data_IF_672943656951
#
_entry.id   IF_672943656951
#
_cell.length_a   1.000
_cell.length_b   1.000
_cell.length_c   1.000
_cell.angle_alpha   90.00
_cell.angle_beta   90.00
_cell.angle_gamma   90.00
#
_symmetry.space_group_name_H-M   'P 1'
#
loop_
_entity.id
_entity.type
_entity.pdbx_description
1 polymer ?
#
# COMPACT_ATOMS: atom_id res chain seq x y z
N UNK A 1 -37.66 -16.94 34.43
CA UNK A 1 -37.20 -15.66 34.13
C UNK A 1 -36.63 -15.63 32.67
N UNK A 2 -37.48 -15.38 32.02
CA UNK A 2 -36.75 -15.30 30.20
C UNK A 2 -35.35 -14.39 30.14
N UNK A 3 -34.31 -14.48 30.37
CA UNK A 3 -32.80 -13.33 29.91
C UNK A 3 -33.41 -13.30 28.30
N UNK A 4 -33.86 -12.31 28.86
CA UNK A 4 -33.71 -11.11 27.36
C UNK A 4 -32.44 -11.05 26.94
N UNK A 5 -32.06 -11.73 25.61
CA UNK A 5 -30.65 -11.79 25.20
C UNK A 5 -30.67 -9.90 24.94
N UNK A 6 -29.57 -9.65 25.23
CA UNK A 6 -29.41 -7.62 25.04
C UNK A 6 -29.57 -7.58 23.16
N UNK A 7 -30.07 -6.04 23.49
CA UNK A 7 -30.14 -6.11 21.71
C UNK A 7 -29.33 -5.94 21.14
N UNK A 8 -28.95 -6.48 19.98
CA UNK A 8 -28.34 -6.35 19.15
C UNK A 8 -27.68 -5.08 18.12
N UNK A 9 -26.09 -4.68 18.61
CA UNK A 9 -25.86 -3.45 18.34
C UNK A 9 -26.72 -3.14 16.73
N UNK A 10 -26.41 -2.25 16.23
CA UNK A 10 -26.48 -1.49 14.83
C UNK A 10 -25.00 -2.02 13.84
N UNK A 11 -24.33 -1.25 15.08
CA UNK A 11 -22.62 -1.87 14.60
C UNK A 11 -22.55 -3.40 13.85
N UNK A 12 -23.02 -4.07 15.10
CA UNK A 12 -23.21 -5.58 15.32
C UNK A 12 -23.88 -5.72 14.34
N UNK A 13 -25.06 -5.66 13.51
CA UNK A 13 -25.71 -6.02 12.54
C UNK A 13 -24.73 -5.70 11.34
N UNK A 14 -24.06 -4.30 11.49
CA UNK A 14 -23.42 -4.08 9.95
C UNK A 14 -22.57 -4.65 9.42
N UNK A 15 -21.64 -5.15 10.81
CA UNK A 15 -20.83 -5.92 10.57
C UNK A 15 -21.07 -7.09 9.96
N UNK A 16 -21.95 -8.08 10.37
CA UNK A 16 -22.77 -9.00 10.15
C UNK A 16 -23.34 -8.80 8.48
N UNK A 17 -23.46 -7.53 8.02
CA UNK A 17 -24.19 -7.78 6.75
C UNK A 17 -22.41 -7.43 5.80
N UNK A 18 -22.00 -6.44 6.12
CA UNK A 18 -20.34 -6.50 5.41
C UNK A 18 -19.83 -8.02 4.96
N UNK A 19 -19.63 -8.71 6.23
CA UNK A 19 -19.21 -10.01 5.57
C UNK A 19 -19.54 -10.78 4.93
N UNK A 20 -21.19 -10.58 4.55
CA UNK A 20 -22.01 -10.96 3.64
C UNK A 20 -21.56 -10.05 2.04
N UNK A 21 -21.23 -8.89 1.95
CA UNK A 21 -20.71 -7.99 0.90
C UNK A 21 -22.22 -7.40 0.92
N UNK A 22 -23.30 -7.49 1.72
CA UNK A 22 -24.31 -6.51 1.92
C UNK A 22 -23.74 -4.97 2.07
N UNK A 23 -22.85 -4.71 1.17
CA UNK A 23 -22.33 -3.09 1.36
C UNK A 23 -23.16 -2.13 1.85
N UNK A 24 -24.59 -2.21 1.12
CA UNK A 24 -25.57 -0.85 1.25
C UNK A 24 -26.54 -0.60 2.57
N UNK A 25 -26.80 -2.22 2.60
CA UNK A 25 -27.20 -2.38 3.78
C UNK A 25 -26.61 -1.82 5.41
N UNK A 26 -25.24 -2.35 5.07
CA UNK A 26 -24.20 -2.00 6.46
C UNK A 26 -24.01 -0.70 6.46
N UNK A 27 -24.14 -0.03 5.54
CA UNK A 27 -23.67 1.52 5.33
C UNK A 27 -25.12 2.37 6.15
N UNK A 28 -26.39 2.05 5.88
CA UNK A 28 -27.94 2.46 6.01
C UNK A 28 -27.56 2.38 7.64
N UNK A 29 -27.21 0.72 8.08
CA UNK A 29 -26.74 0.88 9.60
C UNK A 29 -26.12 1.56 10.60
N UNK A 30 -24.99 1.94 9.88
CA UNK A 30 -24.14 2.34 10.68
C UNK A 30 -24.28 4.13 10.79
N UNK A 31 -24.50 4.10 9.60
CA UNK A 31 -25.27 5.72 9.39
C UNK A 31 -26.09 6.17 10.49
N UNK A 32 -27.19 5.17 11.22
CA UNK A 32 -28.04 5.31 11.94
C UNK A 32 -27.19 5.34 13.42
N UNK A 33 -26.15 3.81 13.56
CA UNK A 33 -25.32 3.98 15.04
C UNK A 33 -24.66 5.34 14.77
N UNK A 34 -23.98 6.11 14.17
CA UNK A 34 -23.32 7.63 14.20
C UNK A 34 -24.86 8.44 15.33
N UNK A 35 -25.81 8.37 15.33
CA UNK A 35 -26.29 8.90 16.04
C UNK A 35 -26.65 8.42 17.58
N UNK A 36 -26.33 7.52 17.99
CA UNK A 36 -25.93 7.08 19.09
C UNK A 36 -24.87 7.25 19.76
N UNK A 37 -24.92 8.06 20.56
CA UNK A 37 -23.10 8.70 20.90
C UNK A 37 -22.04 7.59 21.61
N UNK A 38 -22.54 6.58 22.24
CA UNK A 38 -21.80 5.78 22.01
C UNK A 38 -21.08 5.23 20.97
N UNK A 39 -21.80 4.74 20.32
CA UNK A 39 -21.19 3.87 18.80
C UNK A 39 -20.80 4.99 17.75
N UNK A 40 -20.81 6.26 18.35
CA UNK A 40 -20.57 7.13 16.74
C UNK A 40 -18.87 7.04 16.27
N UNK A 41 -18.41 7.32 17.21
CA UNK A 41 -16.90 6.85 16.59
C UNK A 41 -16.57 5.63 16.12
N UNK A 42 -16.99 4.71 16.78
CA UNK A 42 -16.59 3.32 15.79
C UNK A 42 -17.45 3.32 14.27
N UNK A 43 -18.84 3.84 14.61
CA UNK A 43 -19.33 3.82 13.33
C UNK A 43 -19.17 4.66 12.10
N UNK A 44 -18.31 5.75 12.66
CA UNK A 44 -17.80 6.67 11.60
C UNK A 44 -16.41 5.72 11.06
N UNK A 45 -15.94 4.94 11.37
CA UNK A 45 -14.41 4.38 11.18
C UNK A 45 -14.82 3.05 10.34
N UNK A 46 -16.26 2.65 10.91
CA UNK A 46 -16.94 1.46 9.59
C UNK A 46 -17.52 2.16 8.41
N UNK A 47 -18.07 3.28 8.54
CA UNK A 47 -18.22 3.96 7.56
C UNK A 47 -17.22 4.48 6.84
N UNK A 48 -15.91 4.96 6.59
CA UNK A 48 -14.97 5.58 6.34
C UNK A 48 -14.45 4.29 5.42
N UNK A 49 -14.77 2.86 6.05
CA UNK A 49 -14.16 1.54 5.11
C UNK A 49 -14.91 1.36 4.25
N UNK A 50 -16.41 1.19 4.22
CA UNK A 50 -17.94 0.85 3.80
C UNK A 50 -18.14 1.43 2.61
N UNK A 51 -18.03 2.97 2.64
CA UNK A 51 -18.15 4.13 1.63
C UNK A 51 -16.84 3.75 0.49
N UNK A 52 -15.70 3.56 1.02
CA UNK A 52 -14.82 3.21 -0.03
C UNK A 52 -15.17 1.97 -0.85
N UNK A 53 -15.36 0.74 -0.07
CA UNK A 53 -15.82 -0.31 -1.20
C UNK A 53 -16.64 0.19 -2.08
N UNK A 54 -17.98 0.86 -1.44
CA UNK A 54 -18.90 1.60 -2.41
C UNK A 54 -18.70 2.28 -3.51
N UNK A 55 -17.25 2.68 -3.43
CA UNK A 55 -16.91 3.99 -4.25
C UNK A 55 -16.94 5.15 -3.92
N UNK A 56 -17.65 5.63 -2.97
CA UNK A 56 -17.94 7.07 -2.36
C UNK A 56 -16.75 7.18 -1.15
N UNK A 57 -15.67 7.35 -1.46
CA UNK A 57 -14.40 7.67 -1.10
C UNK A 57 -14.03 8.70 -0.44
N UNK A 58 -15.01 10.04 -1.09
CA UNK A 58 -15.12 11.19 -0.31
C UNK A 58 -15.93 11.50 0.84
N UNK A 59 -16.67 11.09 1.22
CA UNK A 59 -17.36 10.87 1.95
C UNK A 59 -17.38 9.92 3.17
N UNK A 60 -16.49 8.74 2.67
CA UNK A 60 -15.74 7.50 3.44
C UNK A 60 -14.42 8.45 4.10
N UNK A 61 -13.75 9.49 3.57
CA UNK A 61 -12.62 10.24 4.55
C UNK A 61 -13.34 11.16 5.23
N UNK A 62 -14.13 11.78 4.42
CA UNK A 62 -15.22 12.49 5.88
C UNK A 62 -15.61 11.64 7.00
N UNK A 63 -16.22 10.83 6.94
CA UNK A 63 -16.40 10.57 8.63
C UNK A 63 -15.20 10.47 9.23
N UNK A 64 -14.13 9.17 8.46
CA UNK A 64 -12.18 9.56 9.44
C UNK A 64 -12.40 10.41 10.32
N UNK A 65 -12.29 11.56 9.01
CA UNK A 65 -11.70 13.25 9.91
C UNK A 65 -12.64 13.52 10.82
N UNK A 66 -14.18 13.15 10.82
CA UNK A 66 -15.12 13.05 12.02
C UNK A 66 -14.42 12.27 12.75
N UNK A 67 -14.29 11.61 12.91
CA UNK A 67 -14.29 9.76 13.94
C UNK A 67 -12.81 10.98 15.09
N UNK A 68 -11.72 11.04 14.12
CA UNK A 68 -10.58 11.12 14.21
C UNK A 68 -10.24 12.74 15.10
N UNK A 69 -11.23 13.61 14.78
CA UNK A 69 -11.16 14.89 15.01
C UNK A 69 -11.39 15.02 16.85
N UNK A 70 -12.56 14.14 16.82
CA UNK A 70 -13.26 14.27 18.45
C UNK A 70 -12.27 13.26 18.76
N UNK A 71 -11.66 12.10 18.32
CA UNK A 71 -10.44 11.24 19.36
C UNK A 71 -9.74 10.44 18.09
N UNK A 72 -8.53 11.54 18.26
CA UNK A 72 -7.30 11.08 17.16
C UNK A 72 -6.66 9.47 17.26
N UNK A 73 -7.02 9.12 19.17
CA UNK A 73 -6.04 7.89 19.04
C UNK A 73 -7.20 6.88 19.03
N UNK A 74 -7.15 6.09 18.00
CA UNK A 74 -7.87 4.47 17.89
C UNK A 74 -7.09 2.85 18.67
N UNK A 75 -7.47 2.38 19.45
CA UNK A 75 -6.71 1.26 19.65
C UNK A 75 -7.74 -0.19 19.64
N UNK A 76 -6.52 -1.28 19.14
CA UNK A 76 -7.20 -2.54 19.37
C UNK A 76 -6.25 -3.36 19.95
N UNK A 77 -6.64 -3.89 21.27
CA UNK A 77 -6.06 -4.75 22.17
C UNK A 77 -5.89 -5.95 21.36
N UNK A 78 -4.74 -6.77 21.77
CA UNK A 78 -4.32 -7.72 21.76
C UNK A 78 -5.15 -9.32 22.86
N UNK A 79 -4.92 -10.16 22.46
CA UNK A 79 -5.54 -11.31 23.48
C UNK A 79 -4.73 -11.40 24.19
N UNK A 80 -3.44 -11.57 24.05
CA UNK A 80 -2.55 -11.83 25.34
C UNK A 80 -0.98 -10.56 24.68
N UNK A 81 -1.44 -9.39 25.21
CA UNK A 81 -0.34 -8.48 24.90
C UNK A 81 1.47 -8.93 25.32
N UNK A 82 1.91 -8.52 24.38
CA UNK A 82 4.02 -8.96 24.68
C UNK A 82 4.34 -7.48 24.04
N UNK A 83 3.63 -7.05 22.77
CA UNK A 83 4.10 -5.50 22.31
C UNK A 83 3.00 -4.37 22.34
N UNK A 84 3.48 -3.56 22.00
CA UNK A 84 2.58 -2.27 22.18
C UNK A 84 2.89 -1.13 21.26
N UNK A 85 2.53 -0.95 20.12
CA UNK A 85 2.80 -0.45 18.82
C UNK A 85 1.94 0.64 18.56
N UNK A 86 2.92 2.24 18.83
CA UNK A 86 2.20 3.05 17.81
C UNK A 86 2.33 3.33 16.64
N UNK A 87 1.22 3.02 15.76
CA UNK A 87 1.19 3.34 14.27
C UNK A 87 1.17 4.39 13.94
N UNK A 88 0.95 5.50 13.63
CA UNK A 88 0.67 6.57 12.72
C UNK A 88 0.47 6.58 11.38
N UNK A 89 -0.90 7.31 11.26
CA UNK A 89 -1.50 7.44 9.83
C UNK A 89 -1.69 8.70 10.04
N UNK A 90 -2.09 9.11 8.70
CA UNK A 90 -3.19 10.28 8.25
C UNK A 90 -4.00 9.85 7.51
N UNK A 91 -5.02 11.27 7.69
CA UNK A 91 -6.83 11.23 6.75
C UNK A 91 -6.27 10.98 5.20
N UNK A 92 -6.87 9.61 5.03
CA UNK A 92 -7.12 9.90 3.78
C UNK A 92 -8.06 8.64 3.20
N UNK A 93 -7.88 8.23 2.07
CA UNK A 93 -8.63 7.36 1.66
C UNK A 93 -7.82 5.38 1.75
N UNK A 94 -8.19 4.64 1.22
CA UNK A 94 -7.40 3.31 1.58
C UNK A 94 -5.77 3.28 1.12
N UNK A 95 -5.39 4.34 0.02
CA UNK A 95 -4.46 4.67 -0.30
C UNK A 95 -3.43 5.09 0.43
N UNK A 96 -3.93 6.15 1.25
CA UNK A 96 -2.94 6.81 2.26
C UNK A 96 -2.37 6.46 3.58
N UNK A 97 -2.18 5.42 3.53
CA UNK A 97 -1.87 4.49 4.82
C UNK A 97 -1.24 3.21 4.80
N UNK A 98 -0.30 2.32 5.24
CA UNK A 98 -0.37 1.05 5.57
C UNK A 98 -1.04 0.69 6.28
N UNK A 99 -2.03 -0.34 6.06
CA UNK A 99 -2.88 -0.76 7.24
C UNK A 99 -1.52 -1.91 8.09
N UNK A 100 -1.24 -1.32 9.34
CA UNK A 100 -0.24 -2.05 9.58
C UNK A 100 -1.39 -3.27 10.67
N UNK A 101 -2.05 -2.88 11.23
CA UNK A 101 -3.05 -3.80 11.85
C UNK A 101 -3.00 -5.17 11.16
N UNK A 102 -3.22 -4.98 9.81
CA UNK A 102 -3.64 -6.12 9.20
C UNK A 102 -2.05 -6.98 9.21
N UNK A 103 -0.95 -6.56 9.66
CA UNK A 103 0.57 -7.26 9.10
C UNK A 103 0.69 -7.41 10.50
N UNK A 104 0.45 -7.17 11.74
CA UNK A 104 0.82 -7.89 13.13
C UNK A 104 -0.98 -8.57 13.45
N UNK A 105 -0.11 -9.71 14.05
CA UNK A 105 -0.94 -10.42 14.91
C UNK A 105 -1.86 -10.23 16.09
N UNK A 106 -3.14 -10.34 15.99
CA UNK A 106 -3.98 -9.94 17.06
C UNK A 106 -3.93 -10.48 18.80
N UNK A 107 -2.64 -11.40 18.41
CA UNK A 107 -3.09 -12.35 19.61
C UNK A 107 -2.05 -11.24 20.27
N UNK A 108 -0.81 -11.15 19.63
CA UNK A 108 0.33 -10.64 21.14
C UNK A 108 0.89 -9.28 20.58
N UNK A 109 -0.18 -8.42 19.69
CA UNK A 109 0.50 -6.88 19.67
C UNK A 109 -0.98 -6.35 20.01
N UNK A 110 -0.91 -5.04 20.65
CA UNK A 110 -1.11 -3.72 21.09
C UNK A 110 -1.18 -3.24 19.66
N UNK A 111 -2.48 -2.30 19.14
CA UNK A 111 -2.08 -1.57 17.95
C UNK A 111 -3.11 0.00 18.81
N UNK A 112 -2.06 0.47 18.67
CA UNK A 112 -2.75 1.89 19.15
C UNK A 112 -2.00 3.22 18.39
N UNK A 113 -3.25 3.78 17.22
CA UNK A 113 -3.32 3.91 15.97
C UNK A 113 -3.38 5.62 16.10
N UNK A 114 -2.55 6.63 15.55
CA UNK A 114 -2.55 8.14 15.74
C UNK A 114 -2.67 8.51 15.04
N UNK A 115 -3.98 9.25 14.58
CA UNK A 115 -4.15 9.84 13.57
C UNK A 115 -3.86 11.60 13.10
N UNK A 116 -2.81 11.79 12.35
CA UNK A 116 -2.46 13.14 12.22
C UNK A 116 -2.73 13.65 11.72
N UNK A 117 -3.23 15.14 12.36
CA UNK A 117 -4.21 16.38 11.26
C UNK A 117 -3.60 17.41 11.94
N UNK A 118 -3.06 18.45 10.64
CA UNK A 118 -2.63 19.70 10.66
C UNK A 118 -3.58 20.75 11.67
N UNK A 119 -4.53 20.54 12.05
CA UNK A 119 -5.49 21.52 12.95
C UNK A 119 -5.23 20.18 14.34
N UNK A 120 -5.50 19.15 14.51
CA UNK A 120 -5.73 18.63 15.43
C UNK A 120 -4.80 18.09 16.26
N UNK A 121 -4.61 18.66 17.57
CA UNK A 121 -3.44 18.38 18.10
C UNK A 121 -3.01 17.26 19.00
N UNK A 122 -2.23 16.59 19.07
CA UNK A 122 -1.51 15.10 19.60
C UNK A 122 -1.95 15.09 21.25
N UNK A 123 -2.71 14.25 21.20
CA UNK A 123 -2.93 13.94 22.76
C UNK A 123 -1.72 14.45 23.89
N UNK A 124 -1.90 15.00 25.02
CA UNK A 124 -1.17 15.28 25.75
C UNK A 124 -0.40 14.30 26.82
N UNK A 125 -0.78 12.93 27.09
CA UNK A 125 -0.76 11.29 27.19
C UNK A 125 -1.37 10.41 26.41
N UNK A 126 -0.32 10.20 25.67
CA UNK A 126 -0.05 8.81 24.94
C UNK A 126 0.15 7.64 25.73
N UNK A 127 -0.66 6.58 25.28
CA UNK A 127 -0.17 5.23 26.14
C UNK A 127 1.38 4.81 26.18
N UNK A 128 1.83 4.05 27.10
CA UNK A 128 2.86 3.33 26.99
C UNK A 128 2.78 2.29 25.66
N UNK A 129 4.07 2.28 24.95
CA UNK A 129 4.42 2.06 23.84
C UNK A 129 5.90 1.15 23.99
N UNK A 130 5.90 0.50 23.09
CA UNK A 130 7.31 -0.37 22.80
C UNK A 130 7.91 0.71 21.36
N UNK A 131 7.59 0.71 20.45
CA UNK A 131 7.81 1.01 19.32
C UNK A 131 7.20 2.20 18.36
N UNK A 132 7.24 2.90 17.39
CA UNK A 132 6.54 3.64 16.85
C UNK A 132 6.83 2.95 15.00
N UNK A 133 5.59 3.08 14.19
CA UNK A 133 5.49 2.51 13.42
C UNK A 133 5.14 3.72 12.42
N UNK A 134 5.19 4.22 11.65
CA UNK A 134 5.17 5.35 10.47
C UNK A 134 4.91 4.63 9.40
N UNK A 135 3.36 4.85 8.82
CA UNK A 135 2.49 3.94 8.49
C UNK A 135 1.80 4.83 7.27
N UNK A 136 2.43 5.95 7.18
CA UNK A 136 2.19 7.20 6.40
C UNK A 136 2.25 6.23 4.69
N UNK A 137 1.57 6.53 3.85
CA UNK A 137 2.08 6.29 2.40
C UNK A 137 2.87 7.30 1.89
N UNK A 138 3.46 7.29 0.74
CA UNK A 138 4.28 8.50 0.00
C UNK A 138 3.18 8.99 -0.41
N UNK A 139 3.06 10.02 -0.63
CA UNK A 139 2.24 11.11 -1.73
C UNK A 139 2.94 12.73 -0.94
N UNK A 140 3.41 13.44 -1.88
CA UNK A 140 3.67 14.70 -1.60
C UNK A 140 2.60 15.57 -0.74
N UNK A 141 1.30 15.37 -0.79
CA UNK A 141 0.55 16.15 0.14
C UNK A 141 1.14 15.43 1.53
N UNK A 142 1.21 14.61 1.95
CA UNK A 142 1.88 14.09 3.23
C UNK A 142 3.08 14.69 3.25
N UNK A 143 4.02 15.40 3.09
CA UNK A 143 5.02 15.32 3.14
C UNK A 143 5.06 16.14 4.76
N UNK A 144 4.64 17.45 4.92
CA UNK A 144 4.85 18.22 6.05
C UNK A 144 4.17 17.13 7.48
N UNK A 145 3.27 16.79 7.06
CA UNK A 145 2.63 15.32 8.05
C UNK A 145 3.81 14.64 8.12
N UNK A 146 4.18 13.91 7.50
CA UNK A 146 5.48 12.96 7.13
C UNK A 146 7.00 13.22 8.46
N UNK A 147 6.92 14.85 7.97
CA UNK A 147 7.94 15.67 9.15
C UNK A 147 7.31 15.86 10.46
N UNK A 148 6.44 15.77 10.40
CA UNK A 148 5.17 16.14 11.85
C UNK A 148 5.76 14.97 12.61
N UNK A 149 5.26 13.93 11.72
CA UNK A 149 5.88 12.18 12.53
C UNK A 149 7.02 11.92 13.21
N UNK A 150 7.78 12.35 12.31
CA UNK A 150 9.30 12.37 12.71
C UNK A 150 9.48 12.99 13.47
N UNK A 151 9.12 14.16 14.32
CA UNK A 151 9.25 15.10 15.58
C UNK A 151 8.85 14.36 16.25
N UNK A 152 7.87 13.73 16.07
CA UNK A 152 6.77 13.10 17.47
C UNK A 152 7.21 11.79 17.77
N UNK A 153 7.89 11.25 16.47
CA UNK A 153 8.52 9.86 17.20
C UNK A 153 10.31 10.18 18.07
N UNK A 154 10.68 11.48 17.29
CA UNK A 154 12.34 11.87 18.56
C UNK A 154 11.76 11.99 19.38
N UNK A 155 11.00 12.78 19.71
CA UNK A 155 9.61 13.00 21.25
C UNK A 155 9.64 11.93 22.34
N UNK A 156 9.24 10.80 21.47
CA UNK A 156 8.72 10.01 22.07
C UNK A 156 9.93 8.55 22.67
N UNK A 157 11.00 9.13 21.87
CA UNK A 157 11.81 8.25 22.16
C UNK A 157 12.20 6.84 21.96
N UNK A 158 11.18 6.50 21.53
CA UNK A 158 11.33 4.62 21.13
C UNK A 158 11.98 4.76 20.02
N UNK A 159 12.22 2.94 19.49
CA UNK A 159 12.35 2.72 18.06
C UNK A 159 11.23 2.95 17.38
N UNK A 160 11.95 3.15 15.99
CA UNK A 160 10.85 3.93 14.89
C UNK A 160 11.46 3.03 13.69
N UNK A 161 9.85 2.61 13.33
CA UNK A 161 10.03 1.87 11.91
C UNK A 161 9.57 3.03 11.01
N UNK A 162 10.05 3.13 9.51
CA UNK A 162 9.64 3.85 8.69
C UNK A 162 9.75 5.13 9.13
N UNK A 163 10.96 5.82 8.99
CA UNK A 163 11.32 7.25 9.15
C UNK A 163 10.22 7.60 7.90
N UNK A 164 9.75 9.25 8.76
CA UNK A 164 9.27 10.03 7.47
C UNK A 164 9.72 10.18 6.27
N UNK A 165 11.05 10.79 6.74
CA UNK A 165 12.04 11.61 5.87
C UNK A 165 12.25 10.53 4.82
N UNK A 166 12.51 8.99 5.24
CA UNK A 166 13.09 8.11 3.98
C UNK A 166 11.84 7.78 2.99
N UNK A 167 10.59 7.77 3.98
CA UNK A 167 9.12 7.76 3.00
C UNK A 167 9.23 8.39 2.03
N UNK A 168 9.32 9.74 2.02
CA UNK A 168 8.69 11.05 1.21
C UNK A 168 10.21 10.90 0.29
N UNK A 169 11.55 10.02 0.43
CA UNK A 169 12.59 10.52 -0.56
C UNK A 169 11.70 8.73 -1.81
N UNK A 170 10.86 8.38 -1.61
CA UNK A 170 10.65 7.16 -2.67
C UNK A 170 9.72 7.84 -3.53
N UNK A 171 9.26 9.25 -4.04
CA UNK A 171 8.42 9.77 -4.40
C UNK A 171 8.42 8.89 -5.97
N UNK A 172 7.33 8.99 -6.66
CA UNK A 172 8.03 8.44 -8.50
C UNK A 172 8.69 9.54 -8.99
N UNK A 173 8.89 10.56 -8.49
CA UNK A 173 9.60 11.55 -9.17
C UNK A 173 11.13 11.79 -9.54
N UNK A 174 11.25 11.41 -7.83
CA UNK A 174 12.89 11.17 -6.81
C UNK A 174 13.11 9.63 -6.89
N UNK A 175 12.60 8.39 -7.45
CA UNK A 175 12.88 7.37 -7.44
C UNK A 175 14.54 7.11 -8.07
N UNK A 176 13.92 7.53 -9.57
CA UNK A 176 15.63 7.00 -10.70
C UNK A 176 16.87 7.97 -9.88
N UNK A 177 16.45 9.09 -9.29
CA UNK A 177 17.76 9.74 -8.35
C UNK A 177 18.35 8.40 -7.45
N UNK A 178 17.54 8.37 -6.78
CA UNK A 178 17.41 7.26 -5.12
C UNK A 178 18.28 6.35 -5.57
N UNK A 179 17.21 5.76 -6.76
CA UNK A 179 18.09 3.84 -7.31
C UNK A 179 19.02 3.91 -8.57
N UNK A 180 19.81 5.12 -8.66
CA UNK A 180 20.85 5.70 -9.84
C UNK A 180 21.85 4.57 -9.77
N UNK A 181 22.46 3.98 -10.83
CA UNK A 181 23.26 3.56 -11.31
C UNK A 181 23.37 2.01 -10.14
N UNK A 182 22.63 1.43 -9.86
CA UNK A 182 21.88 0.14 -9.64
C UNK A 182 22.76 -1.10 -10.40
N UNK A 183 23.66 -1.91 -10.59
CA UNK A 183 23.63 -2.77 -11.47
C UNK A 183 23.03 -4.23 -11.51
N UNK A 184 22.45 -4.65 -12.61
CA UNK A 184 21.26 -5.01 -13.15
C UNK A 184 20.14 -4.60 -12.80
N UNK A 185 19.79 -3.14 -12.85
CA UNK A 185 18.38 -2.44 -12.37
C UNK A 185 18.37 -1.63 -13.55
N UNK A 186 17.27 -1.36 -14.24
CA UNK A 186 16.99 -0.32 -14.92
C UNK A 186 15.90 0.55 -14.09
N UNK A 187 15.47 1.64 -13.79
CA UNK A 187 14.94 2.74 -12.98
C UNK A 187 14.56 3.44 -14.15
N UNK A 188 13.12 3.51 -14.93
CA UNK A 188 12.65 4.48 -15.55
C UNK A 188 12.60 5.88 -15.34
N UNK A 189 13.48 7.00 -15.40
CA UNK A 189 13.41 8.44 -15.05
C UNK A 189 11.40 8.65 -15.02
N UNK A 190 10.98 8.79 -14.39
CA UNK A 190 9.44 9.30 -13.97
C UNK A 190 9.71 10.81 -13.70
N UNK A 191 8.99 11.86 -14.87
CA UNK A 191 9.51 13.21 -14.71
C UNK A 191 7.80 13.52 -14.37
N UNK A 192 7.03 14.70 -13.55
CA UNK A 192 6.01 15.08 -13.52
C UNK A 192 6.20 16.73 -14.56
N UNK A 193 4.86 16.74 -15.46
CA UNK A 193 4.72 17.81 -16.20
C UNK A 193 3.24 18.37 -16.53
N UNK A 194 2.84 18.87 -16.71
CA UNK A 194 1.41 19.76 -17.65
C UNK A 194 1.03 19.22 -18.21
N UNK A 195 -0.81 19.05 -18.47
CA UNK A 195 -0.91 18.53 -19.89
C UNK A 195 -0.32 19.08 -21.12
N UNK A 196 -0.74 20.76 -20.86
CA UNK A 196 0.21 21.66 -21.65
C UNK A 196 1.19 21.26 -22.51
N UNK A 197 2.11 21.35 -21.64
CA UNK A 197 3.43 21.64 -21.64
C UNK A 197 4.00 19.79 -22.16
N UNK A 198 3.62 19.05 -22.29
CA UNK A 198 3.72 17.48 -22.54
C UNK A 198 3.15 17.16 -24.59
N UNK A 199 2.25 18.15 -24.83
CA UNK A 199 1.91 18.63 -25.66
C UNK A 199 2.96 19.00 -26.95
N UNK A 200 4.37 19.67 -26.34
CA UNK A 200 5.41 20.46 -26.98
C UNK A 200 6.81 19.35 -27.46
N UNK A 201 6.56 18.13 -27.19
CA UNK A 201 7.71 17.16 -27.33
C UNK A 201 7.81 16.14 -26.37
N UNK A 202 8.48 15.00 -26.86
CA UNK A 202 8.56 13.78 -25.87
C UNK A 202 8.85 12.50 -26.69
N UNK A 203 10.17 11.80 -26.20
CA UNK A 203 10.37 10.79 -26.66
C UNK A 203 9.16 9.44 -26.84
N UNK A 204 9.32 8.90 -27.78
CA UNK A 204 7.79 7.30 -27.77
C UNK A 204 8.41 6.21 -28.43
N UNK A 205 7.92 5.38 -27.66
CA UNK A 205 7.05 5.23 -26.87
C UNK A 205 7.00 5.71 -25.32
N UNK A 206 6.09 6.09 -24.77
CA UNK A 206 6.18 6.49 -23.15
C UNK A 206 4.92 6.05 -22.41
N UNK A 207 5.16 6.17 -21.30
CA UNK A 207 3.97 5.79 -20.32
C UNK A 207 3.78 6.89 -20.03
N UNK A 208 2.08 7.49 -19.43
CA UNK A 208 1.64 8.28 -18.93
C UNK A 208 0.18 7.80 -18.03
N UNK A 209 0.37 8.98 -16.78
CA UNK A 209 -0.47 8.48 -16.02
C UNK A 209 -1.10 9.98 -15.33
N UNK A 210 -2.15 10.02 -14.58
CA UNK A 210 -2.37 11.12 -13.76
C UNK A 210 -1.88 11.50 -12.43
N UNK A 211 -1.30 12.20 -12.43
CA UNK A 211 -0.35 12.35 -10.83
C UNK A 211 -0.80 11.57 -10.00
N UNK A 212 -2.39 11.74 -9.57
CA UNK A 212 -2.64 11.36 -8.27
C UNK A 212 -3.61 10.07 -8.52
N UNK A 213 -3.17 9.20 -9.20
CA UNK A 213 -4.08 8.01 -10.31
C UNK A 213 -3.25 6.88 -9.33
N UNK A 214 -3.86 6.05 -8.63
CA UNK A 214 -3.15 4.50 -8.14
C UNK A 214 -4.38 3.59 -8.79
N UNK A 215 -3.86 2.13 -9.10
CA UNK A 215 -4.27 0.99 -9.22
C UNK A 215 -4.44 1.03 -10.65
N UNK A 216 -3.41 1.48 -11.69
CA UNK A 216 -3.68 1.77 -12.74
C UNK A 216 -4.60 2.49 -13.69
N UNK A 217 -5.47 3.34 -12.83
CA UNK A 217 -6.24 4.50 -13.52
C UNK A 217 -5.19 5.39 -13.77
N UNK A 218 -5.91 5.67 -15.87
CA UNK A 218 -5.35 6.55 -16.46
C UNK A 218 -3.90 6.44 -16.81
N UNK A 219 -3.74 4.93 -16.77
CA UNK A 219 -2.52 4.57 -16.50
C UNK A 219 -2.43 4.17 -18.28
N UNK A 220 -1.67 4.94 -19.62
CA UNK A 220 -1.63 4.91 -21.06
C UNK A 220 -0.48 4.57 -21.03
N UNK A 221 0.21 3.53 -22.38
CA UNK A 221 1.11 3.69 -22.98
C UNK A 221 1.09 4.31 -24.77
N UNK A 222 1.70 5.64 -24.38
CA UNK A 222 1.50 6.76 -25.53
C UNK A 222 2.43 6.14 -26.98
N UNK A 223 2.18 5.88 -28.06
CA UNK A 223 2.98 5.55 -29.40
C UNK A 223 3.91 6.40 -30.15
N UNK A 224 2.76 7.78 -30.12
CA UNK A 224 3.10 8.91 -31.14
C UNK A 224 2.38 10.20 -30.45
N UNK A 225 2.97 11.30 -31.12
CA UNK A 225 2.45 12.64 -30.93
C UNK A 225 0.72 12.65 -30.61
N UNK A 226 -0.20 12.20 -31.60
CA UNK A 226 -1.23 12.35 -31.91
C UNK A 226 -2.28 11.34 -30.97
N UNK A 227 -1.40 10.55 -30.61
CA UNK A 227 -2.06 9.41 -29.56
C UNK A 227 -1.70 10.27 -27.63
N UNK A 228 -0.53 11.06 -27.93
CA UNK A 228 -0.73 12.55 -26.73
C UNK A 228 -2.29 13.03 -26.89
N UNK A 229 -1.87 13.82 -27.70
CA UNK A 229 -3.08 14.59 -27.73
C UNK A 229 -4.49 14.42 -27.41
N UNK A 230 -4.67 12.65 -28.23
CA UNK A 230 -6.00 12.13 -27.90
C UNK A 230 -6.34 11.62 -26.51
N UNK A 231 -5.15 11.28 -25.89
CA UNK A 231 -5.27 10.92 -24.44
C UNK A 231 -5.41 12.21 -23.78
N UNK A 232 -4.93 13.20 -24.27
CA UNK A 232 -4.78 14.16 -23.01
C UNK A 232 -6.25 15.41 -23.34
N UNK A 233 -6.97 15.09 -24.37
CA UNK A 233 -8.08 15.91 -24.82
C UNK A 233 -9.08 16.51 -23.22
N UNK A 234 -9.08 14.89 -22.73
CA UNK A 234 -10.26 15.31 -21.71
C UNK A 234 -9.99 16.06 -20.60
N UNK A 235 -8.73 16.13 -20.40
CA UNK A 235 -7.97 17.04 -18.98
C UNK A 235 -7.91 18.59 -19.36
N UNK A 236 -7.58 19.16 -18.44
CA UNK A 236 -7.72 20.57 -18.12
C UNK A 236 -5.70 20.64 -18.45
N UNK A 237 -5.72 21.74 -19.17
CA UNK A 237 -3.90 22.33 -19.34
C UNK A 237 -3.41 22.02 -17.88
N UNK A 238 -3.67 22.67 -17.06
CA UNK A 238 -2.95 22.45 -16.09
C UNK A 238 -2.93 21.13 -15.05
N UNK A 239 -3.89 20.07 -15.34
CA UNK A 239 -3.86 18.90 -14.97
C UNK A 239 -2.09 18.28 -14.83
N UNK A 240 -1.45 17.63 -14.17
CA UNK A 240 -0.39 17.10 -13.57
C UNK A 240 -0.23 15.54 -14.32
N UNK A 241 0.42 15.12 -15.12
CA UNK A 241 0.72 13.60 -15.52
C UNK A 241 2.32 13.38 -15.24
N UNK A 242 2.52 12.18 -14.82
CA UNK A 242 3.78 11.37 -14.20
C UNK A 242 4.14 11.06 -15.95
N UNK A 243 4.85 11.29 -16.48
CA UNK A 243 5.60 10.28 -17.84
C UNK A 243 6.81 9.73 -17.40
N UNK A 244 6.92 8.57 -18.07
CA UNK A 244 8.56 8.05 -18.05
C UNK A 244 8.27 7.44 -19.78
N UNK A 245 9.84 6.69 -20.11
CA UNK A 245 10.05 5.91 -21.30
C UNK A 245 9.34 4.83 -21.19
N UNK A 246 8.48 4.18 -22.10
CA UNK A 246 8.15 3.00 -22.61
C UNK A 246 9.41 1.91 -22.21
N UNK A 247 9.41 1.13 -21.26
CA UNK A 247 10.42 -0.15 -21.66
C UNK A 247 9.75 -1.20 -21.63
N UNK A 248 9.93 -2.07 -22.96
CA UNK A 248 9.85 -3.34 -23.38
C UNK A 248 10.25 -4.31 -22.56
N UNK A 249 10.20 -4.77 -21.80
CA UNK A 249 10.58 -6.46 -20.72
C UNK A 249 9.42 -7.56 -21.05
N UNK A 250 8.91 -7.59 -22.28
CA UNK A 250 8.78 -9.15 -22.86
C UNK A 250 9.58 -10.00 -22.58
N UNK A 251 9.22 -10.94 -21.88
CA UNK A 251 9.76 -12.08 -21.75
C UNK A 251 10.27 -12.80 -23.05
N UNK A 252 11.13 -13.84 -23.46
CA UNK A 252 11.67 -14.57 -24.68
C UNK A 252 9.99 -15.60 -24.97
N UNK A 253 9.34 -15.82 -24.42
CA UNK A 253 7.70 -16.44 -24.60
C UNK A 253 6.64 -15.17 -25.41
N UNK A 254 6.96 -13.93 -25.42
CA UNK A 254 6.23 -12.82 -25.84
C UNK A 254 4.98 -12.61 -24.24
N UNK A 255 5.25 -12.93 -23.54
CA UNK A 255 4.70 -12.40 -22.23
C UNK A 255 5.28 -11.43 -21.30
N UNK A 256 4.16 -11.03 -20.41
CA UNK A 256 4.75 -9.69 -19.60
C UNK A 256 4.40 -10.25 -17.81
N UNK A 257 5.64 -10.11 -17.40
CA UNK A 257 5.78 -10.60 -15.79
C UNK A 257 6.20 -9.18 -14.86
N UNK A 258 5.10 -9.11 -13.98
CA UNK A 258 5.01 -8.12 -12.93
C UNK A 258 5.17 -8.84 -11.92
N UNK A 259 6.24 -8.76 -10.92
CA UNK A 259 6.80 -8.88 -10.13
C UNK A 259 6.39 -8.19 -8.56
N UNK A 260 5.85 -8.50 -7.80
CA UNK A 260 5.58 -7.79 -6.36
C UNK A 260 6.27 -8.50 -5.25
N UNK A 261 7.24 -7.93 -4.35
CA UNK A 261 8.49 -8.27 -3.61
C UNK A 261 8.09 -6.84 -2.52
N UNK A 262 7.77 -7.62 -1.61
CA UNK A 262 7.98 -6.68 0.03
C UNK A 262 9.41 -6.93 0.27
N UNK A 263 9.75 -5.63 1.57
CA UNK A 263 11.00 -5.72 1.93
C UNK A 263 10.74 -5.70 3.30
N UNK A 264 11.76 -6.73 4.56
CA UNK A 264 11.08 -6.39 5.52
C UNK A 264 13.05 -6.38 6.37
N UNK A 265 13.12 -5.73 6.68
CA UNK A 265 14.42 -5.34 7.33
C UNK A 265 15.67 -5.89 6.29
N UNK A 266 15.57 -5.46 5.17
CA UNK A 266 16.59 -4.93 4.26
C UNK A 266 16.24 -6.59 3.27
N UNK A 267 15.68 -7.75 3.91
CA UNK A 267 14.80 -8.92 2.92
C UNK A 267 14.27 -8.78 1.82
N UNK A 268 14.62 -9.25 0.59
CA UNK A 268 13.58 -9.05 -0.32
C UNK A 268 12.52 -10.15 -0.33
N UNK A 269 11.31 -10.72 -0.16
CA UNK A 269 10.67 -11.89 0.01
C UNK A 269 9.57 -11.20 -1.05
N UNK A 270 9.10 -12.52 -1.74
CA UNK A 270 8.26 -12.84 -3.17
C UNK A 270 6.64 -13.01 -2.63
N UNK A 271 5.69 -11.66 -2.78
CA UNK A 271 4.61 -11.61 -2.90
C UNK A 271 3.48 -12.24 -3.37
N UNK A 272 3.74 -11.82 -4.93
CA UNK A 272 2.63 -11.84 -6.01
C UNK A 272 3.59 -11.68 -7.11
N UNK A 273 3.17 -12.61 -8.57
CA UNK A 273 3.65 -12.94 -9.60
C UNK A 273 2.71 -12.79 -10.86
N UNK A 274 2.00 -11.84 -11.92
CA UNK A 274 0.77 -11.59 -12.49
C UNK A 274 1.57 -11.34 -14.15
N UNK A 275 0.97 -12.52 -14.95
CA UNK A 275 1.42 -12.94 -16.38
C UNK A 275 0.07 -12.23 -17.09
N UNK A 276 0.26 -11.47 -18.40
CA UNK A 276 -0.59 -11.17 -19.22
C UNK A 276 0.58 -10.84 -20.40
N UNK A 277 -0.52 -11.27 -21.72
CA UNK A 277 -0.21 -10.62 -22.77
C UNK A 277 -0.16 -9.18 -23.45
N UNK A 278 -0.20 -8.26 -22.68
CA UNK A 278 -0.09 -7.07 -22.75
C UNK A 278 0.73 -6.64 -21.48
N UNK A 279 1.20 -5.72 -21.99
CA UNK A 279 2.42 -4.83 -20.88
C UNK A 279 1.86 -4.42 -19.96
N UNK A 280 0.16 -3.99 -19.87
CA UNK A 280 -0.44 -2.96 -18.78
C UNK A 280 -0.82 -3.85 -17.76
N UNK A 281 0.27 -4.99 -17.23
CA UNK A 281 0.13 -6.33 -16.06
C UNK A 281 -1.13 -5.57 -14.87
N UNK A 282 -1.61 -5.99 -15.34
CA UNK A 282 -2.52 -6.26 -13.39
C UNK A 282 -3.06 -7.11 -13.09
N UNK A 283 -3.09 -7.45 -11.78
CA UNK A 283 -3.14 -8.80 -11.37
C UNK A 283 -5.17 -9.28 -11.52
N UNK A 284 -5.70 -8.35 -11.50
CA UNK A 284 -7.23 -8.66 -11.92
C UNK A 284 -7.54 -8.89 -13.31
N UNK A 285 -6.86 -8.51 -14.09
CA UNK A 285 -6.65 -8.84 -15.89
C UNK A 285 -6.11 -9.92 -16.56
N UNK A 286 -4.61 -10.38 -15.49
CA UNK A 286 -4.34 -10.99 -15.77
C UNK A 286 -4.23 -12.45 -15.94
N UNK A 287 -5.74 -13.27 -15.47
CA UNK A 287 -6.67 -14.51 -15.66
C UNK A 287 -5.94 -15.41 -14.82
N UNK A 288 -5.22 -14.93 -13.94
CA UNK A 288 -4.65 -16.06 -13.16
C UNK A 288 -5.70 -17.19 -12.28
N UNK A 289 -6.97 -16.88 -11.94
CA UNK A 289 -7.72 -17.60 -11.42
C UNK A 289 -8.36 -18.74 -12.41
N UNK A 290 -8.06 -18.36 -13.98
CA UNK A 290 -8.25 -19.45 -14.88
C UNK A 290 -6.89 -19.94 -15.86
N UNK A 291 -5.95 -19.82 -15.90
CA UNK A 291 -5.08 -20.17 -15.89
C UNK A 291 -4.23 -21.08 -14.58
N UNK A 292 -3.93 -22.71 -15.05
CA UNK A 292 -3.24 -23.62 -13.96
C UNK A 292 -1.67 -23.26 -13.84
N UNK A 293 -1.13 -22.92 -15.62
CA UNK A 293 0.26 -22.65 -15.77
C UNK A 293 0.76 -21.58 -15.21
N UNK A 294 0.09 -20.84 -15.31
CA UNK A 294 0.72 -19.61 -14.73
C UNK A 294 0.57 -19.29 -13.32
N UNK A 295 0.07 -19.98 -12.71
CA UNK A 295 -0.35 -19.80 -11.27
C UNK A 295 0.74 -21.05 -10.88
N UNK A 296 1.16 -22.19 -11.66
CA UNK A 296 2.28 -23.15 -10.96
C UNK A 296 3.67 -22.11 -11.57
N UNK A 297 3.71 -21.15 -12.35
CA UNK A 297 4.90 -20.39 -12.28
C UNK A 297 5.03 -19.17 -11.12
N UNK A 298 3.96 -18.85 -10.77
CA UNK A 298 3.82 -17.92 -9.81
C UNK A 298 4.15 -18.88 -8.67
N UNK A 299 3.64 -19.84 -8.31
CA UNK A 299 4.24 -20.62 -7.14
C UNK A 299 5.03 -20.86 -7.05
N UNK A 300 6.34 -21.79 -7.93
CA UNK A 300 7.71 -21.47 -8.68
C UNK A 300 8.44 -20.40 -7.69
N UNK A 301 7.75 -18.80 -8.08
CA UNK A 301 8.55 -17.63 -7.94
C UNK A 301 8.53 -17.40 -6.19
N UNK A 302 7.13 -17.67 -5.80
CA UNK A 302 6.69 -17.66 -4.67
C UNK A 302 7.65 -18.77 -3.85
N UNK A 303 8.05 -20.07 -3.82
CA UNK A 303 8.48 -20.60 -2.83
C UNK A 303 10.00 -21.41 -3.02
N UNK A 304 10.27 -20.85 -4.36
CA UNK A 304 11.60 -21.05 -4.85
C UNK A 304 12.45 -19.32 -5.22
N UNK A 305 12.35 -18.40 -4.95
CA UNK A 305 12.78 -17.24 -5.37
C UNK A 305 14.14 -17.25 -5.42
N UNK A 306 15.02 -18.23 -4.63
CA UNK A 306 16.54 -17.63 -5.20
C UNK A 306 17.02 -18.34 -6.29
N UNK A 307 15.89 -19.68 -7.12
CA UNK A 307 16.39 -20.16 -7.86
C UNK A 307 15.31 -19.55 -9.41
N UNK A 308 14.37 -19.22 -9.09
CA UNK A 308 12.97 -18.64 -9.69
C UNK A 308 13.90 -17.31 -9.78
N UNK A 309 14.50 -16.32 -9.76
CA UNK A 309 14.95 -14.85 -9.98
C UNK A 309 16.14 -14.43 -9.89
N UNK A 310 17.09 -14.32 -11.27
CA UNK A 310 18.20 -14.38 -11.43
C UNK A 310 19.22 -13.34 -10.46
N UNK A 311 20.36 -14.50 -10.04
CA UNK A 311 21.26 -13.42 -9.25
C UNK A 311 21.62 -12.14 -9.18
N UNK A 312 21.74 -12.07 -10.74
CA UNK A 312 21.66 -10.36 -10.63
C UNK A 312 21.10 -9.43 -10.51
N UNK A 313 19.23 -9.75 -10.79
CA UNK A 313 18.19 -9.25 -9.74
C UNK A 313 18.16 -9.37 -8.61
N UNK A 314 18.63 -10.68 -8.16
CA UNK A 314 18.48 -10.65 -6.23
C UNK A 314 20.00 -9.40 -6.08
N UNK A 315 20.85 -9.44 -6.60
CA UNK A 315 21.88 -8.45 -5.98
C UNK A 315 21.26 -7.05 -5.81
N UNK A 316 20.15 -6.68 -7.14
CA UNK A 316 19.66 -5.29 -7.51
C UNK A 316 18.52 -5.26 -6.20
N UNK A 317 18.20 -5.85 -5.98
CA UNK A 317 16.71 -5.87 -5.12
C UNK A 317 17.79 -5.76 -3.71
N UNK A 318 18.90 -6.54 -3.26
CA UNK A 318 19.59 -5.55 -2.18
C UNK A 318 19.83 -4.12 -1.59
N UNK A 319 20.31 -3.95 -3.08
CA UNK A 319 21.07 -2.97 -3.54
C UNK A 319 20.05 -1.80 -3.31
N UNK A 320 18.35 -1.81 -3.92
CA UNK A 320 17.30 -1.14 -3.58
C UNK A 320 16.97 -1.11 -2.16
N UNK A 321 17.64 -2.62 -1.78
CA UNK A 321 17.06 -1.94 0.41
C UNK A 321 17.41 -1.54 0.71
N UNK A 322 19.28 -1.52 0.45
CA UNK A 322 19.97 -0.52 1.29
C UNK A 322 19.93 1.15 0.77
N UNK A 323 19.49 1.38 -0.17
CA UNK A 323 19.31 2.44 -0.63
C UNK A 323 17.95 3.17 -0.22
N UNK A 324 16.87 2.41 -0.27
CA UNK A 324 15.34 3.34 0.37
C UNK A 324 16.02 3.11 1.55
N UNK A 325 16.02 2.30 2.39
CA UNK A 325 16.68 2.64 4.24
C UNK A 325 15.15 2.14 4.94
N UNK A 326 13.83 2.02 3.98
CA UNK A 326 12.85 1.60 4.92
C UNK A 326 12.81 0.28 5.59
N UNK A 327 12.39 -0.09 6.79
CA UNK A 327 12.48 -1.51 7.76
C UNK A 327 10.88 -2.10 6.27
N UNK A 328 10.22 -1.47 6.44
CA UNK A 328 8.93 -2.47 5.63
C UNK A 328 8.56 -1.51 3.91
N UNK A 329 8.63 -1.97 3.23
CA UNK A 329 8.44 -1.27 1.74
C UNK A 329 7.81 -2.58 0.90
N UNK A 330 7.17 -2.25 -0.04
CA UNK A 330 6.90 -3.25 -1.38
C UNK A 330 7.78 -2.58 -2.53
N UNK A 331 8.08 -3.45 -3.67
CA UNK A 331 8.34 -3.15 -5.47
C UNK A 331 7.53 -3.61 -6.33
N UNK A 332 7.61 -3.03 -6.96
CA UNK A 332 6.83 -3.55 -8.34
C UNK A 332 7.79 -3.20 -9.24
N UNK A 333 7.97 -4.29 -10.03
CA UNK A 333 8.78 -4.55 -11.21
C UNK A 333 8.81 -5.69 -11.92
N UNK A 334 9.75 -5.56 -13.30
CA UNK A 334 9.58 -6.42 -14.09
C UNK A 334 11.15 -7.18 -14.08
N UNK A 335 11.57 -8.30 -14.92
CA UNK A 335 12.31 -8.68 -15.96
C UNK A 335 12.69 -8.47 -17.27
N UNK A 336 13.64 -8.25 -17.44
CA UNK A 336 14.18 -8.26 -19.08
C UNK A 336 14.74 -9.75 -19.22
N UNK A 337 14.62 -10.00 -20.50
CA UNK A 337 15.19 -11.29 -21.04
C UNK A 337 16.58 -11.76 -20.38
N UNK A 338 17.33 -10.60 -20.45
CA UNK A 338 18.82 -10.82 -20.00
C UNK A 338 19.09 -10.64 -18.31
N UNK A 339 17.68 -10.79 -17.30
CA UNK A 339 17.84 -11.07 -16.50
C UNK A 339 17.76 -9.33 -15.21
N UNK A 340 17.68 -8.64 -16.18
CA UNK A 340 18.13 -7.10 -15.81
C UNK A 340 16.57 -6.15 -15.08
N UNK A 341 16.51 -6.47 -13.98
CA UNK A 341 15.31 -5.57 -13.22
C UNK A 341 14.47 -4.58 -14.19
N UNK A 342 13.58 -4.65 -14.00
CA UNK A 342 12.76 -2.85 -14.31
C UNK A 342 12.32 -2.82 -13.06
N UNK A 343 12.19 -1.29 -12.30
CA UNK A 343 11.77 -1.12 -11.44
C UNK A 343 10.74 -0.22 -11.87
N UNK A 344 9.09 -0.56 -11.31
CA UNK A 344 7.98 0.54 -12.00
C UNK A 344 7.64 1.25 -10.85
N UNK A 345 7.68 0.90 -9.96
CA UNK A 345 7.34 1.80 -8.42
C UNK A 345 8.07 0.93 -6.43
N UNK A 346 8.32 1.98 -6.11
CA UNK A 346 8.49 1.82 -4.43
C UNK A 346 7.25 2.17 -3.73
N UNK A 347 6.66 0.86 -3.11
CA UNK A 347 5.54 1.04 -2.35
C UNK A 347 5.27 0.93 -0.84
N UNK A 348 5.06 2.45 -0.24
CA UNK A 348 5.39 2.74 0.84
C UNK A 348 3.71 1.94 1.56
N UNK A 349 2.95 1.86 0.94
CA UNK A 349 1.35 1.36 1.30
C UNK A 349 1.51 0.38 1.14
N UNK A 350 1.75 -0.68 0.74
CA UNK A 350 1.50 -1.98 0.05
C UNK A 350 1.21 -3.36 1.02
N UNK A 351 0.12 -3.62 0.76
CA UNK A 351 -0.66 -4.35 1.93
C UNK A 351 -0.23 -5.64 1.16
N UNK A 352 -0.03 -6.73 2.81
CA UNK A 352 0.49 -8.05 2.75
C UNK A 352 -0.98 -8.76 3.87
N UNK A 353 -1.56 -9.42 3.36
CA UNK A 353 -2.55 -10.73 4.18
C UNK A 353 -2.18 -11.95 3.80
N UNK A 354 -2.93 -13.12 4.14
CA UNK A 354 -3.10 -14.63 4.99
C UNK A 354 -4.42 -14.91 4.67
N UNK A 355 -5.15 -13.70 3.69
CA UNK A 355 -6.59 -14.41 3.78
C UNK A 355 -6.57 -15.35 2.75
N UNK A 356 -7.71 -16.38 2.47
CA UNK A 356 -7.70 -17.21 1.44
C UNK A 356 -8.59 -16.66 0.21
N UNK A 357 -8.29 -16.20 -1.28
CA UNK A 357 -8.72 -15.11 -2.24
C UNK A 357 -9.35 -16.46 -3.13
N UNK A 358 -9.80 -17.76 -2.51
CA UNK A 358 -10.34 -18.91 -3.22
C UNK A 358 -9.54 -19.87 -3.32
N UNK A 359 -9.72 -21.07 -3.50
CA UNK A 359 -8.93 -22.65 -3.17
C UNK A 359 -7.71 -22.67 -3.99
N UNK A 360 -8.09 -21.99 -5.64
CA UNK A 360 -6.97 -22.10 -6.69
C UNK A 360 -5.74 -21.11 -6.18
N UNK A 361 -5.84 -20.49 -5.29
CA UNK A 361 -4.66 -19.47 -4.76
C UNK A 361 -3.99 -19.89 -3.29
N UNK A 362 -4.65 -20.90 -2.43
CA UNK A 362 -3.87 -21.48 -1.54
C UNK A 362 -2.72 -21.61 -1.30
N UNK A 363 -1.73 -21.65 -2.64
CA UNK A 363 -0.55 -21.87 -2.37
C UNK A 363 0.23 -20.35 -2.12
N UNK A 364 -0.47 -19.53 -2.11
CA UNK A 364 0.27 -17.85 -1.79
C UNK A 364 0.28 -18.04 0.08
N UNK A 365 -0.78 -18.29 0.74
CA UNK A 365 -0.72 -18.26 2.09
C UNK A 365 0.31 -18.67 2.96
N UNK A 366 1.14 -19.85 2.55
CA UNK A 366 2.51 -19.81 3.22
C UNK A 366 3.36 -18.69 3.23
N UNK A 367 3.40 -18.03 1.57
CA UNK A 367 4.75 -16.66 1.26
C UNK A 367 4.39 -15.90 2.29
N UNK A 368 2.48 -15.68 2.23
CA UNK A 368 2.25 -14.40 2.96
C UNK A 368 2.31 -14.38 4.05
N UNK A 369 2.21 -15.69 4.79
CA UNK A 369 2.79 -16.09 6.36
C UNK A 369 3.47 -16.05 6.76
N UNK A 370 4.70 -16.09 6.06
CA UNK A 370 6.64 -15.87 6.21
C UNK A 370 6.82 -14.70 6.43
N UNK A 371 6.10 -13.60 5.51
CA UNK A 371 6.19 -12.06 5.47
C UNK A 371 5.38 -11.88 6.95
N UNK A 372 4.71 -11.97 6.88
CA UNK A 372 4.00 -11.41 8.27
C UNK A 372 4.65 -11.84 9.78
N UNK A 373 5.01 -13.31 9.27
CA UNK A 373 5.82 -13.52 10.75
C UNK A 373 7.79 -12.76 10.46
N UNK A 374 7.97 -12.52 9.44
CA UNK A 374 9.25 -11.32 9.69
C UNK A 374 8.77 -10.32 9.75
N UNK A 375 7.48 -9.42 9.62
CA UNK A 375 7.19 -8.12 10.48
C UNK A 375 7.15 -8.45 11.90
N UNK A 376 6.86 -9.76 12.44
CA UNK A 376 7.05 -9.42 13.93
C UNK A 376 8.11 -9.62 14.33
N UNK A 377 9.01 -10.09 13.33
CA UNK A 377 10.10 -10.63 14.10
C UNK A 377 10.88 -8.95 14.00
N UNK A 378 10.88 -8.12 12.99
CA UNK A 378 11.22 -6.71 13.29
C UNK A 378 11.45 -6.46 14.10
N UNK A 379 9.98 -6.46 14.68
CA UNK A 379 9.31 -5.39 15.39
C UNK A 379 10.03 -5.63 16.87
N UNK A 380 10.32 -7.29 16.46
CA UNK A 380 10.76 -7.92 18.02
C UNK A 380 12.28 -7.40 18.42
N UNK A 381 12.87 -7.30 17.25
CA UNK A 381 14.20 -7.09 16.90
C UNK A 381 14.13 -5.43 17.40
N UNK A 382 13.22 -4.52 17.21
CA UNK A 382 13.90 -2.92 16.86
C UNK A 382 13.47 -2.88 18.65
N UNK A 383 12.56 -3.26 19.18
CA UNK A 383 12.18 -3.41 21.04
C UNK A 383 13.02 -3.81 21.87
N UNK A 384 14.07 -4.67 21.03
CA UNK A 384 15.65 -5.22 21.94
C UNK A 384 16.17 -4.46 21.98
N UNK A 385 16.79 -3.55 20.72
CA UNK A 385 17.56 -2.93 20.83
C UNK A 385 17.74 -1.53 21.32
#
# INVERSE_FOLDING_TARGET
>A
MNQISPPVSFITLAMHHAERSEWPVARALLEYAVKIPRDRQAARLLLWEVCQVLGDAEAGVAHLRAAVTEMPLTFRPAKHPRRRVLVINVVGDFQANLPVAMLLDDTTTDVHTLWLQPQVPVPDLLPDIDCVFIAIAEDQRHAEILRAADLLAAKLGKPLINPGHLIAATGRDQMAALLRDIPNAIVPRQTLGLAQDLLTGGAFPLIIRPRHSHAGTGLARIGDAAALASYLRPFKPSDLFFVAPFIDYRSTDGAWRKYRIIFVDGQPMPFHMAIHDDWAVWYYNAGMDRDAGKRAEENAFLNDFGHAFPPGAIFALREIAARVGLAYFGLDCGLMPDGTLVVFEVETGMIVHDRPEGEVFAYRLAPARRILAAVTALIDARIAS
#
